data_IF_287570749209
#
_entry.id   IF_287570749209
#
_cell.length_a   1.000
_cell.length_b   1.000
_cell.length_c   1.000
_cell.angle_alpha   90.00
_cell.angle_beta   90.00
_cell.angle_gamma   90.00
#
_symmetry.space_group_name_H-M   'P 1'
#
loop_
_entity.id
_entity.type
_entity.pdbx_description
1 polymer ?
#
# COMPACT_ATOMS: atom_id res chain seq x y z
N UNK A 1 9.43 0.50 15.61
CA UNK A 1 8.21 0.08 14.77
C UNK A 1 8.76 -0.82 13.48
N UNK A 2 8.21 -1.59 13.18
CA UNK A 2 8.96 -2.25 11.88
C UNK A 2 7.93 -1.06 10.66
N UNK A 3 9.08 -0.91 9.67
CA UNK A 3 8.50 -0.08 8.43
C UNK A 3 8.10 -1.05 7.82
N UNK A 4 6.71 -1.20 7.25
CA UNK A 4 5.79 -2.23 6.09
C UNK A 4 6.66 -1.89 4.83
N UNK A 5 7.57 -3.16 4.73
CA UNK A 5 7.83 -3.22 3.41
C UNK A 5 6.96 -3.56 2.42
N UNK A 6 6.50 -2.63 1.35
CA UNK A 6 5.20 -3.00 0.45
C UNK A 6 6.60 -2.86 -0.79
N UNK A 7 7.61 -2.97 -0.96
CA UNK A 7 8.58 -3.02 -2.35
C UNK A 7 8.14 -4.00 -2.84
N UNK A 8 8.32 -3.76 -4.27
CA UNK A 8 8.15 -4.67 -5.62
C UNK A 8 6.61 -5.65 -5.03
N UNK A 9 5.59 -5.28 -4.63
CA UNK A 9 4.30 -6.40 -3.66
C UNK A 9 3.35 -6.01 -5.31
N UNK A 10 2.64 -6.80 -5.78
CA UNK A 10 1.91 -6.96 -6.24
C UNK A 10 0.44 -6.91 -5.36
N UNK A 11 0.02 -5.55 -5.57
CA UNK A 11 -1.34 -5.21 -4.88
C UNK A 11 -2.87 -5.14 -5.91
N UNK A 12 -2.36 -5.65 -7.06
CA UNK A 12 -3.55 -5.58 -7.85
C UNK A 12 -4.84 -6.23 -7.25
N UNK A 13 -5.54 -5.14 -7.19
CA UNK A 13 -6.98 -5.20 -6.66
C UNK A 13 -7.08 -5.13 -5.14
N UNK A 14 -6.03 -5.18 -4.46
CA UNK A 14 -6.03 -4.86 -2.96
C UNK A 14 -6.84 -3.72 -2.30
N UNK A 15 -7.53 -3.94 -1.01
CA UNK A 15 -8.46 -3.19 -0.79
C UNK A 15 -7.05 -2.45 0.46
N UNK A 16 -7.28 -1.27 0.26
CA UNK A 16 -6.17 -0.63 1.34
C UNK A 16 -7.36 0.63 2.03
N UNK A 17 -8.10 0.07 1.82
CA UNK A 17 -9.26 1.50 1.98
C UNK A 17 -9.19 1.29 3.78
N UNK A 18 -8.51 2.79 4.01
CA UNK A 18 -8.26 3.27 5.94
C UNK A 18 -7.05 2.61 6.35
N UNK A 19 -5.80 2.02 5.18
CA UNK A 19 -4.94 1.43 5.44
C UNK A 19 -4.16 2.47 6.38
N UNK A 20 -3.38 2.03 7.29
CA UNK A 20 -2.16 3.32 7.82
C UNK A 20 -1.05 2.86 7.88
N UNK A 21 -0.08 3.22 6.61
CA UNK A 21 0.87 2.90 5.86
C UNK A 21 2.52 4.19 6.03
N UNK A 22 2.26 4.82 7.04
CA UNK A 22 3.22 5.50 7.26
C UNK A 22 4.50 4.92 7.16
N UNK A 23 5.36 5.62 6.37
CA UNK A 23 6.87 4.96 6.46
C UNK A 23 6.80 3.82 4.85
N UNK A 24 5.57 3.12 4.76
CA UNK A 24 5.53 2.30 4.14
C UNK A 24 6.10 2.39 2.71
N UNK A 25 7.35 1.34 2.08
CA UNK A 25 7.72 1.60 0.84
C UNK A 25 7.15 0.61 -0.19
N UNK A 26 6.51 1.71 -0.80
CA UNK A 26 5.01 0.95 -2.05
C UNK A 26 6.17 0.91 -3.48
N UNK A 27 7.28 1.56 -3.52
CA UNK A 27 8.66 1.95 -4.36
C UNK A 27 7.94 0.10 -5.03
N UNK A 28 7.87 0.99 -6.27
CA UNK A 28 7.57 -0.18 -7.34
C UNK A 28 6.66 -1.22 -7.08
N UNK A 29 5.55 -1.16 -6.09
CA UNK A 29 4.44 -2.16 -6.10
C UNK A 29 3.86 -1.72 -7.15
N UNK A 30 2.78 -3.00 -7.57
CA UNK A 30 1.62 -2.93 -8.46
C UNK A 30 0.20 -2.24 -7.73
N UNK A 31 -0.14 -1.32 -7.93
CA UNK A 31 -1.55 -0.78 -7.04
C UNK A 31 -2.56 -0.94 -8.32
N UNK A 32 -2.38 -1.70 -9.40
CA UNK A 32 -3.38 -1.79 -10.75
C UNK A 32 -4.88 -2.05 -9.71
N UNK A 33 -6.06 -1.09 -10.17
CA UNK A 33 -7.21 -1.14 -9.06
C UNK A 33 -6.79 -1.46 -7.81
N UNK A 34 -6.29 -0.88 -7.36
CA UNK A 34 -5.93 -1.00 -5.43
C UNK A 34 -7.05 0.31 -5.00
N UNK A 35 -7.75 -0.22 -3.81
CA UNK A 35 -8.89 1.08 -2.98
C UNK A 35 -7.99 1.47 -2.54
N UNK A 36 -7.81 3.33 -2.35
CA UNK A 36 -7.17 3.51 -1.39
C UNK A 36 -7.74 5.14 -0.51
N UNK A 37 -9.28 5.03 -0.58
CA UNK A 37 -9.57 5.99 -0.46
C UNK A 37 -9.75 6.33 0.90
N UNK A 38 -9.24 6.05 1.39
CA UNK A 38 -9.28 6.17 2.88
C UNK A 38 -7.52 6.01 3.30
N UNK A 39 -6.48 5.48 2.55
CA UNK A 39 -5.20 5.01 2.86
C UNK A 39 -4.44 6.64 3.12
N UNK A 40 -3.94 6.13 4.55
CA UNK A 40 -3.53 7.62 5.12
C UNK A 40 -1.54 6.76 5.28
N UNK A 41 -1.12 7.40 3.74
CA UNK A 41 0.27 7.07 3.66
C UNK A 41 1.31 7.92 4.54
#
# INVERSE_FOLDING_TARGET
>A
MRDPILERVDLTGADLDKANLPDAKLQYANLTVAQLSGAKT
#
